data_IF_935680530776
#
_entry.id   IF_935680530776
#
_cell.length_a   1.000
_cell.length_b   1.000
_cell.length_c   1.000
_cell.angle_alpha   90.00
_cell.angle_beta   90.00
_cell.angle_gamma   90.00
#
_symmetry.space_group_name_H-M   'P 1'
#
loop_
_entity.id
_entity.type
_entity.pdbx_description
1 polymer ?
#
# COMPACT_ATOMS: atom_id res chain seq x y z
N UNK A 1 -8.91 3.93 19.89
CA UNK A 1 -8.46 3.18 17.99
C UNK A 1 -7.13 3.17 18.27
N UNK A 2 -6.91 1.92 17.52
CA UNK A 2 -5.31 1.22 17.60
C UNK A 2 -4.14 2.02 16.23
N UNK A 3 -3.45 2.65 16.33
CA UNK A 3 -2.46 3.64 15.47
C UNK A 3 -2.95 3.41 13.95
N UNK A 4 -2.58 2.08 14.04
CA UNK A 4 -3.06 1.69 12.20
C UNK A 4 -4.03 1.51 11.42
N UNK A 5 -4.86 1.62 12.42
CA UNK A 5 -6.79 1.98 12.21
C UNK A 5 -7.08 3.23 12.05
N UNK A 6 -6.52 4.79 12.14
CA UNK A 6 -6.17 6.11 12.89
C UNK A 6 -6.26 6.18 10.91
N UNK A 7 -7.53 7.34 10.70
CA UNK A 7 -7.86 7.99 9.99
C UNK A 7 -6.82 8.88 9.20
N UNK A 8 -5.97 9.48 10.34
CA UNK A 8 -4.87 10.86 9.53
C UNK A 8 -3.49 9.36 9.32
N UNK A 9 -3.05 8.18 10.14
CA UNK A 9 -2.14 7.52 9.93
C UNK A 9 -2.51 7.39 8.23
N UNK A 10 -3.62 6.38 7.78
CA UNK A 10 -3.89 6.09 6.81
C UNK A 10 -3.62 6.99 5.78
N UNK A 11 -4.11 7.86 5.49
CA UNK A 11 -4.19 9.32 4.64
C UNK A 11 -2.74 9.24 4.60
N UNK A 12 -1.76 9.51 5.61
CA UNK A 12 0.40 9.65 5.27
C UNK A 12 0.53 8.56 4.12
N UNK A 13 -0.03 7.31 4.37
CA UNK A 13 0.26 5.78 3.57
C UNK A 13 -0.14 5.52 2.64
N UNK A 14 -1.11 6.16 2.13
CA UNK A 14 -1.81 5.84 1.08
C UNK A 14 -1.06 5.20 -0.34
N UNK A 15 -0.24 6.63 -0.45
CA UNK A 15 0.90 6.78 -1.63
C UNK A 15 1.65 5.34 -1.25
N UNK A 16 2.16 4.54 -0.85
CA UNK A 16 2.60 3.28 -0.59
C UNK A 16 2.17 2.27 -1.13
N UNK A 17 0.71 2.39 -1.60
CA UNK A 17 -0.26 0.96 -2.43
C UNK A 17 0.01 1.25 -3.78
N UNK A 18 0.47 2.66 -4.59
CA UNK A 18 0.88 2.32 -5.82
C UNK A 18 2.21 2.41 -5.92
N UNK A 19 3.10 2.93 -4.85
CA UNK A 19 4.88 3.19 -5.13
C UNK A 19 5.54 1.28 -4.52
N UNK A 20 5.19 0.77 -3.58
CA UNK A 20 5.71 -0.81 -3.20
C UNK A 20 5.07 -1.44 -3.99
N UNK A 21 4.16 -1.53 -5.46
CA UNK A 21 4.04 -2.39 -6.80
C UNK A 21 5.04 -1.97 -7.84
N UNK A 22 5.35 -0.54 -8.22
CA UNK A 22 6.30 0.26 -8.42
C UNK A 22 7.75 -0.60 -8.37
N UNK A 23 8.13 -0.17 -6.92
CA UNK A 23 9.36 -0.23 -6.36
C UNK A 23 9.81 -2.00 -6.68
N UNK A 24 8.35 -2.73 -6.42
CA UNK A 24 8.89 -4.52 -7.18
C UNK A 24 9.21 -4.40 -8.76
N UNK A 25 8.58 -3.76 -8.99
CA UNK A 25 8.43 -3.83 -10.97
C UNK A 25 9.47 -3.08 -10.92
N UNK A 26 10.47 -1.79 -10.87
CA UNK A 26 11.39 -1.72 -10.57
C UNK A 26 12.65 -2.41 -10.38
N UNK A 27 12.70 -2.92 -9.40
CA UNK A 27 13.60 -4.20 -8.62
C UNK A 27 13.52 -5.65 -9.76
N UNK A 28 12.99 -5.57 -9.99
CA UNK A 28 12.58 -7.31 -10.88
C UNK A 28 12.69 -6.55 -12.65
N UNK A 29 12.27 -5.56 -12.72
CA UNK A 29 12.52 -4.80 -14.06
C UNK A 29 14.06 -4.46 -14.43
N UNK A 30 14.44 -3.86 -13.98
CA UNK A 30 16.23 -3.63 -14.08
C UNK A 30 16.65 -4.38 -13.32
N UNK A 31 17.03 -5.38 -12.07
CA UNK A 31 17.79 -5.73 -11.37
C UNK A 31 17.54 -7.27 -11.67
N UNK A 32 16.54 -7.89 -12.24
CA UNK A 32 15.98 -9.22 -12.05
C UNK A 32 16.72 -10.24 -13.01
N UNK A 33 17.46 -9.97 -14.17
CA UNK A 33 18.33 -10.44 -14.71
C UNK A 33 20.00 -10.74 -14.10
N UNK A 34 20.00 -9.97 -13.01
CA UNK A 34 21.12 -10.43 -11.96
C UNK A 34 20.84 -11.26 -10.38
N UNK A 35 18.85 -11.60 -10.31
CA UNK A 35 19.14 -12.19 -8.78
C UNK A 35 18.72 -13.19 -9.65
N UNK A 36 18.50 -14.55 -8.27
CA UNK A 36 17.81 -15.67 -8.44
C UNK A 36 16.35 -15.64 -8.77
N UNK A 37 15.89 -16.76 -9.54
CA UNK A 37 14.34 -16.76 -9.55
C UNK A 37 13.54 -16.52 -8.54
N UNK A 38 13.87 -17.07 -7.55
CA UNK A 38 13.23 -16.80 -6.32
C UNK A 38 12.66 -15.76 -5.43
N UNK A 39 14.43 -15.11 -5.40
CA UNK A 39 14.30 -13.39 -5.18
C UNK A 39 13.25 -12.69 -5.63
N UNK A 40 12.99 -13.00 -7.52
CA UNK A 40 12.19 -12.19 -8.45
C UNK A 40 10.87 -12.26 -8.15
N UNK A 41 10.28 -13.53 -7.78
CA UNK A 41 8.93 -14.12 -7.46
C UNK A 41 8.88 -13.60 -6.15
N UNK A 42 9.56 -13.48 -4.83
CA UNK A 42 9.32 -13.05 -3.75
C UNK A 42 8.67 -11.70 -3.74
N UNK A 43 9.76 -10.74 -4.35
CA UNK A 43 9.80 -9.31 -4.56
C UNK A 43 8.47 -9.23 -5.08
N UNK A 44 8.45 -9.83 -6.48
CA UNK A 44 6.83 -9.24 -7.34
C UNK A 44 5.45 -9.77 -6.38
N UNK A 45 5.81 -11.03 -5.65
CA UNK A 45 4.19 -11.40 -5.39
C UNK A 45 4.16 -10.38 -3.95
N UNK A 46 5.65 -10.18 -2.96
CA UNK A 46 5.58 -9.74 -1.48
C UNK A 46 5.15 -7.82 -2.09
N UNK A 47 5.31 -7.23 -3.04
CA UNK A 47 5.24 -6.02 -3.39
C UNK A 47 3.88 -5.59 -3.15
N UNK A 48 3.02 -6.46 -4.31
CA UNK A 48 1.38 -6.62 -4.10
C UNK A 48 0.85 -7.44 -2.71
N UNK A 49 1.22 -7.89 -2.15
CA UNK A 49 0.86 -8.70 -1.08
C UNK A 49 1.00 -7.45 0.52
N UNK A 50 2.10 -6.98 0.58
CA UNK A 50 2.07 -5.82 1.71
C UNK A 50 1.42 -4.32 1.01
N UNK A 51 1.03 -4.19 -0.01
CA UNK A 51 0.29 -2.96 -0.62
C UNK A 51 -1.20 -3.38 -0.78
N UNK A 52 -1.09 -4.81 -0.78
CA UNK A 52 -3.17 -5.33 -0.07
C UNK A 52 -3.43 -5.51 0.88
N UNK A 53 -2.46 -5.57 2.56
CA UNK A 53 -2.36 -5.34 3.41
C UNK A 53 -2.76 -4.20 3.68
N UNK A 54 -1.83 -3.06 3.21
CA UNK A 54 -2.47 -1.65 3.61
C UNK A 54 -3.79 -1.42 3.24
N UNK A 55 -4.20 -1.69 1.86
CA UNK A 55 -5.41 -1.74 1.62
C UNK A 55 -6.56 -1.99 2.48
N UNK A 56 -6.60 -3.02 2.76
CA UNK A 56 -7.22 -3.33 4.09
C UNK A 56 -7.65 -3.25 5.24
N UNK A 57 -6.51 -2.56 6.11
CA UNK A 57 -6.66 -1.56 6.69
C UNK A 57 -7.07 -0.43 6.57
N UNK A 58 -7.05 0.05 5.30
CA UNK A 58 -8.10 1.35 4.90
C UNK A 58 -9.21 0.94 4.61
N UNK A 59 -9.70 0.01 4.37
CA UNK A 59 -10.93 -0.67 4.41
C UNK A 59 -11.54 -0.35 5.49
N UNK A 60 -10.76 -1.31 7.04
CA UNK A 60 -11.53 -1.06 8.63
C UNK A 60 -11.37 0.60 8.75
N UNK A 61 -10.55 1.05 8.30
CA UNK A 61 -10.30 2.53 9.06
C UNK A 61 -11.66 3.10 8.26
N UNK A 62 -12.11 2.92 7.23
CA UNK A 62 -13.49 3.55 6.59
C UNK A 62 -14.52 3.10 7.55
N UNK A 63 -14.33 1.45 7.60
CA UNK A 63 -15.74 0.57 8.86
C UNK A 63 -15.70 1.16 10.04
N UNK A 64 -14.79 2.34 10.14
CA UNK A 64 -14.74 2.87 11.63
C UNK A 64 -14.92 4.17 11.46
N UNK A 65 -15.69 4.53 10.55
CA UNK A 65 -15.96 6.42 10.83
C UNK A 65 -17.32 6.04 11.04
N UNK A 66 -18.00 6.63 12.11
CA UNK A 66 -19.06 6.56 12.33
C UNK A 66 -19.95 7.52 11.46
N UNK A 67 -19.83 8.75 11.22
CA UNK A 67 -20.39 9.37 9.85
C UNK A 67 -20.30 8.83 8.34
N UNK A 68 -21.42 8.13 7.52
CA UNK A 68 -21.20 7.75 6.49
C UNK A 68 -20.72 8.70 5.23
N UNK A 69 -21.07 10.10 5.44
CA UNK A 69 -20.41 10.79 4.42
C UNK A 69 -19.20 11.48 4.89
N UNK A 70 -18.68 11.28 5.73
CA UNK A 70 -17.16 11.30 5.78
C UNK A 70 -15.76 10.26 5.85
N UNK A 71 -16.70 9.20 5.25
CA UNK A 71 -16.11 7.72 4.57
C UNK A 71 -14.81 7.69 3.18
N UNK A 72 -14.12 9.06 3.48
CA UNK A 72 -13.10 9.36 2.54
C UNK A 72 -11.61 9.62 2.93
N UNK A 73 -10.72 8.63 2.24
CA UNK A 73 -9.26 8.60 2.86
C UNK A 73 -9.25 8.85 1.76
N UNK A 74 -8.64 10.48 1.28
CA UNK A 74 -7.85 11.34 0.17
C UNK A 74 -6.76 11.65 0.42
N UNK A 75 -5.50 11.53 -0.67
CA UNK A 75 -4.30 11.70 -0.34
C UNK A 75 -3.97 12.66 -1.64
N UNK A 76 -3.72 14.23 -1.34
CA UNK A 76 -3.27 14.59 -2.92
C UNK A 76 -1.94 14.25 -2.96
N UNK A 77 -1.39 14.00 -4.19
CA UNK A 77 0.16 13.44 -4.12
C UNK A 77 0.98 14.66 -5.08
N UNK A 78 0.26 15.90 -5.73
CA UNK A 78 0.45 16.73 -6.47
C UNK A 78 -0.46 17.87 -6.38
N UNK A 79 0.13 19.29 -6.19
CA UNK A 79 0.06 20.38 -6.08
C UNK A 79 -0.52 21.35 -7.57
#
# INVERSE_FOLDING_TARGET
MNTLIDPQHMTNILWLIPSLPLAGAVINGLLGRRLPARLIHFVGCGSIFISFLISVAGFFTLLGIEEPQQRFLIQSLYQ
#
